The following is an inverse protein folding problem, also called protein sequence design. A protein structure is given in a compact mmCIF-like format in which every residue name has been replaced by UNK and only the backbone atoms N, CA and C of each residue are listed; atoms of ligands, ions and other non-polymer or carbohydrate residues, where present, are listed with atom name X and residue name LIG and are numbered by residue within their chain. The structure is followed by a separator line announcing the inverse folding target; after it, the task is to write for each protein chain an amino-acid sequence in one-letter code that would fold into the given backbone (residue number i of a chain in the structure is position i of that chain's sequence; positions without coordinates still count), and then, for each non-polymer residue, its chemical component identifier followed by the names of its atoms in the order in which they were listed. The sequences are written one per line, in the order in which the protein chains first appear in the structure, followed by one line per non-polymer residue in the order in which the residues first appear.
data_IF_708106315887
#
_entry.id   IF_708106315887
#
_cell.length_a   1.000
_cell.length_b   1.000
_cell.length_c   1.000
_cell.angle_alpha   90.00
_cell.angle_beta   90.00
_cell.angle_gamma   90.00
#
_symmetry.space_group_name_H-M   'P 1'
#
loop_
_entity.id
_entity.type
_entity.pdbx_description
1 polymer ?
#
# COMPACT_ATOMS: atom_id res chain seq x y z
N UNK A 1 -11.87 -18.72 -2.83
CA UNK A 1 -11.33 -17.93 -1.84
C UNK A 1 -9.84 -17.33 -2.66
N UNK A 2 -9.76 -15.87 -2.61
CA UNK A 2 -9.17 -14.64 -2.77
C UNK A 2 -7.40 -14.94 -3.11
N UNK A 3 -6.84 -15.64 -4.12
CA UNK A 3 -5.39 -15.57 -4.08
C UNK A 3 -4.70 -14.16 -4.64
N UNK A 4 -3.71 -13.86 -3.97
CA UNK A 4 -2.73 -12.72 -4.43
C UNK A 4 -2.08 -13.33 -5.53
N UNK A 5 -1.25 -14.42 -5.24
CA UNK A 5 -0.23 -14.87 -6.45
C UNK A 5 -0.77 -15.91 -7.13
N UNK A 6 -0.36 -16.47 -8.04
CA UNK A 6 -0.80 -17.29 -8.80
C UNK A 6 0.64 -18.20 -9.45
N UNK A 7 0.77 -19.37 -8.30
CA UNK A 7 2.23 -20.01 -8.96
C UNK A 7 2.06 -21.49 -9.69
N UNK A 8 2.98 -20.60 -11.10
CA UNK A 8 3.02 -22.38 -11.83
C UNK A 8 4.18 -22.64 -12.08
N UNK A 9 4.24 -23.89 -12.13
CA UNK A 9 5.66 -24.78 -12.03
C UNK A 9 5.24 -26.11 -12.80
N UNK A 10 6.10 -26.99 -13.14
CA UNK A 10 5.77 -28.17 -13.95
C UNK A 10 7.38 -29.14 -13.10
N UNK A 11 6.76 -30.37 -12.36
CA UNK A 11 7.66 -31.39 -12.08
C UNK A 11 7.36 -31.85 -10.63
N UNK A 12 7.05 -33.18 -10.81
CA UNK A 12 6.71 -33.59 -9.25
C UNK A 12 8.21 -32.89 -8.16
N UNK A 13 9.44 -32.88 -8.83
CA UNK A 13 10.14 -33.03 -7.91
C UNK A 13 10.48 -31.13 -7.85
N UNK A 14 10.03 -30.54 -8.10
CA UNK A 14 9.91 -29.10 -8.07
C UNK A 14 8.95 -28.86 -7.02
N UNK A 15 7.95 -29.46 -6.66
CA UNK A 15 7.11 -29.39 -5.68
C UNK A 15 7.38 -29.83 -4.64
N UNK A 16 8.58 -30.56 -3.88
CA UNK A 16 8.59 -30.82 -2.66
C UNK A 16 10.14 -29.81 -2.13
N UNK A 17 10.78 -29.07 -3.56
CA UNK A 17 12.17 -28.92 -3.47
C UNK A 17 11.74 -27.29 -3.22
N UNK A 18 12.51 -26.37 -4.62
CA UNK A 18 12.77 -25.39 -4.37
C UNK A 18 11.18 -24.77 -3.99
N UNK A 19 9.90 -25.33 -4.92
CA UNK A 19 8.29 -24.46 -4.64
C UNK A 19 8.31 -24.81 -3.22
N UNK A 20 8.35 -25.80 -2.65
CA UNK A 20 8.14 -25.50 -1.47
C UNK A 20 8.58 -24.76 -0.17
N UNK A 21 9.76 -24.62 -0.70
CA UNK A 21 10.72 -22.89 0.02
C UNK A 21 9.82 -21.66 -0.51
N UNK A 22 9.47 -21.64 -1.92
CA UNK A 22 9.34 -20.24 -2.10
C UNK A 22 8.04 -20.24 -1.75
N UNK A 23 6.51 -21.33 -1.30
CA UNK A 23 5.64 -21.01 -0.82
C UNK A 23 5.04 -20.80 0.43
N UNK A 24 6.53 -21.56 1.24
CA UNK A 24 6.37 -21.00 2.84
C UNK A 24 7.20 -19.83 2.92
N UNK A 25 8.09 -18.92 1.65
CA UNK A 25 8.30 -17.89 1.95
C UNK A 25 6.98 -16.71 1.95
N UNK A 26 6.30 -16.92 0.53
CA UNK A 26 5.22 -16.25 0.69
C UNK A 26 4.66 -16.44 1.58
N UNK A 27 3.91 -17.76 2.17
CA UNK A 27 2.98 -17.60 3.51
C UNK A 27 3.50 -16.96 4.72
N UNK A 28 5.22 -17.20 5.31
CA UNK A 28 5.62 -16.58 6.13
C UNK A 28 5.37 -15.02 6.02
N UNK A 29 5.37 -14.40 4.87
CA UNK A 29 5.24 -13.05 4.08
C UNK A 29 3.90 -12.96 4.53
N UNK A 30 3.27 -13.57 4.63
CA UNK A 30 1.10 -12.58 4.51
C UNK A 30 0.64 -12.98 2.74
N UNK A 31 1.53 -13.41 2.10
CA UNK A 31 1.20 -13.71 0.68
C UNK A 31 0.58 -14.64 -0.02
N UNK A 32 -1.27 -14.54 0.06
CA UNK A 32 -1.48 -15.95 -0.38
C UNK A 32 -1.45 -16.18 -1.77
N UNK A 33 -0.98 -17.69 -2.04
CA UNK A 33 -0.59 -18.23 -3.15
C UNK A 33 -1.65 -19.54 -3.48
N UNK A 34 -2.42 -19.34 -5.24
CA UNK A 34 -2.51 -20.30 -5.65
C UNK A 34 -1.64 -21.23 -6.46
N UNK A 35 -1.51 -22.64 -6.13
CA UNK A 35 -0.77 -23.57 -6.60
C UNK A 35 -1.26 -24.27 -8.24
N UNK A 36 -1.06 -23.80 -9.13
CA UNK A 36 -1.37 -23.90 -10.91
C UNK A 36 -1.21 -25.67 -11.11
N UNK A 37 -3.17 -26.05 -11.27
CA UNK A 37 -2.71 -27.52 -11.45
C UNK A 37 -1.73 -28.12 -12.71
N UNK A 38 -1.69 -29.41 -12.68
CA UNK A 38 -0.88 -29.86 -13.97
C UNK A 38 -1.69 -31.05 -14.97
N UNK A 39 -2.44 -30.79 -16.13
CA UNK A 39 -2.70 -29.39 -16.68
C UNK A 39 -3.41 -28.33 -15.96
N UNK A 40 -3.40 -27.17 -16.43
CA UNK A 40 -4.35 -25.98 -16.07
C UNK A 40 -5.65 -26.08 -16.44
N UNK A 41 -6.59 -26.69 -15.04
CA UNK A 41 -7.50 -26.70 -15.50
C UNK A 41 -8.59 -25.38 -15.09
N UNK A 42 -10.14 -25.31 -15.88
CA UNK A 42 -10.67 -24.42 -15.53
C UNK A 42 -11.19 -23.89 -13.79
N UNK A 43 -10.90 -24.25 -13.68
CA UNK A 43 -10.63 -23.61 -11.68
C UNK A 43 -9.46 -23.01 -11.87
N UNK A 44 -8.68 -23.24 -12.50
CA UNK A 44 -7.30 -22.20 -12.36
C UNK A 44 -7.28 -21.03 -13.20
N UNK A 45 -8.06 -20.88 -14.08
CA UNK A 45 -8.65 -19.53 -15.11
C UNK A 45 -9.07 -18.66 -13.93
N UNK A 46 -9.86 -19.05 -13.01
CA UNK A 46 -10.42 -18.35 -12.10
C UNK A 46 -9.57 -17.88 -11.36
N UNK A 47 -9.29 -18.87 -10.98
CA UNK A 47 -8.17 -18.24 -9.84
C UNK A 47 -6.73 -17.53 -10.29
N UNK A 48 -6.06 -17.46 -11.55
CA UNK A 48 -5.44 -16.56 -11.98
C UNK A 48 -6.21 -15.22 -12.75
N UNK A 49 -7.54 -15.09 -13.08
CA UNK A 49 -7.78 -13.87 -13.26
C UNK A 49 -8.24 -12.90 -11.74
N UNK A 50 -8.42 -13.77 -10.81
CA UNK A 50 -8.19 -12.85 -9.11
C UNK A 50 -6.97 -12.70 -9.13
N UNK A 51 -5.87 -12.74 -9.23
CA UNK A 51 -4.46 -13.35 -8.87
C UNK A 51 -4.15 -11.65 -9.73
N UNK A 52 -2.78 -11.33 -8.73
CA UNK A 52 -2.67 -9.49 -8.98
C UNK A 52 -0.87 -10.09 -9.67
N UNK A 53 -0.11 -11.25 -9.03
CA UNK A 53 0.85 -11.82 -9.66
C UNK A 53 0.89 -12.97 -9.70
N UNK A 54 1.65 -12.98 -11.21
CA UNK A 54 2.06 -14.85 -11.65
C UNK A 54 3.72 -15.10 -11.57
N UNK A 55 3.92 -15.76 -10.86
CA UNK A 55 4.92 -16.64 -11.00
C UNK A 55 5.35 -17.53 -11.35
N UNK A 56 5.76 -17.81 -13.28
CA UNK A 56 6.21 -19.27 -13.99
C UNK A 56 7.68 -19.59 -13.26
N UNK A 57 7.71 -20.33 -12.44
CA UNK A 57 9.08 -21.30 -12.51
C UNK A 57 9.09 -22.23 -13.03
N UNK A 58 10.51 -21.50 -14.34
CA UNK A 58 10.36 -22.45 -15.55
C UNK A 58 11.81 -22.91 -15.11
N UNK A 59 11.84 -24.27 -15.26
CA UNK A 59 12.77 -25.46 -15.19
C UNK A 59 13.53 -26.44 -16.07
N UNK A 60 14.30 -27.13 -16.27
CA UNK A 60 14.61 -28.39 -16.63
C UNK A 60 13.24 -29.39 -16.84
N UNK A 61 12.41 -29.56 -16.38
CA UNK A 61 10.80 -30.06 -15.66
C UNK A 61 10.02 -29.41 -16.90
N UNK A 62 10.23 -28.21 -16.81
CA UNK A 62 9.34 -27.02 -17.97
C UNK A 62 9.76 -27.20 -19.25
N UNK A 63 9.61 -28.55 -19.47
CA UNK A 63 9.59 -28.66 -20.81
C UNK A 63 9.09 -28.30 -21.97
N UNK A 64 9.20 -27.35 -23.31
CA UNK A 64 8.93 -26.82 -24.30
C UNK A 64 7.69 -27.86 -25.31
N UNK A 65 6.60 -27.86 -24.30
CA UNK A 65 5.44 -28.65 -24.96
C UNK A 65 4.49 -27.91 -25.20
N UNK A 66 3.19 -28.37 -25.66
CA UNK A 66 2.10 -27.32 -26.23
C UNK A 66 1.33 -26.84 -24.87
N UNK A 67 1.25 -27.62 -24.21
CA UNK A 67 0.75 -27.46 -22.51
C UNK A 67 1.88 -25.87 -21.89
N UNK A 68 3.57 -26.19 -22.14
CA UNK A 68 3.95 -24.85 -21.82
C UNK A 68 3.59 -23.44 -22.30
N UNK A 69 3.29 -23.75 -23.38
CA UNK A 69 3.18 -22.58 -24.52
C UNK A 69 1.90 -22.50 -24.10
N UNK A 70 0.73 -22.97 -24.36
CA UNK A 70 -0.69 -22.99 -23.60
C UNK A 70 -0.94 -22.24 -22.63
N UNK A 71 0.12 -22.38 -20.94
CA UNK A 71 -0.12 -21.81 -20.01
C UNK A 71 0.71 -20.32 -20.12
N UNK A 72 2.06 -20.06 -20.21
CA UNK A 72 2.49 -18.79 -20.27
C UNK A 72 1.70 -17.82 -21.47
N UNK A 73 1.42 -18.71 -22.80
CA UNK A 73 0.29 -17.69 -23.66
C UNK A 73 -0.41 -17.22 -22.73
N UNK A 74 -1.41 -17.56 -22.27
CA UNK A 74 -2.43 -17.03 -21.15
C UNK A 74 -1.69 -16.18 -20.25
N UNK A 75 -1.11 -16.66 -19.35
CA UNK A 75 -0.43 -15.63 -18.42
C UNK A 75 -0.13 -14.13 -18.91
N UNK A 76 0.45 -14.23 -20.31
CA UNK A 76 1.14 -12.96 -21.06
C UNK A 76 0.06 -12.59 -21.30
N UNK A 77 -1.16 -13.06 -21.99
CA UNK A 77 -2.34 -12.24 -22.50
C UNK A 77 -3.12 -11.18 -20.98
N UNK A 78 -3.02 -11.99 -19.81
CA UNK A 78 -3.49 -11.00 -18.39
C UNK A 78 -2.36 -10.22 -18.49
N UNK A 79 -1.08 -10.51 -18.52
CA UNK A 79 -0.03 -9.12 -18.35
C UNK A 79 -0.44 -8.11 -19.51
N UNK A 80 -0.46 -8.40 -21.13
CA UNK A 80 -0.65 -7.43 -21.74
C UNK A 80 -2.03 -6.60 -21.81
N UNK A 81 -2.97 -7.32 -20.71
CA UNK A 81 -4.38 -6.24 -20.76
C UNK A 81 -4.42 -5.68 -19.20
N UNK A 82 -2.88 -5.56 -18.65
CA UNK A 82 -2.76 -4.89 -16.96
C UNK A 82 -3.44 -5.73 -16.03
N UNK A 83 -3.93 -7.29 -15.97
CA UNK A 83 -4.45 -7.38 -14.93
C UNK A 83 -3.60 -8.38 -13.91
N UNK A 84 -2.71 -8.69 -14.54
CA UNK A 84 -1.57 -9.51 -14.10
C UNK A 84 -0.14 -9.46 -14.56
N UNK A 85 0.43 -9.63 -12.97
CA UNK A 85 2.26 -9.19 -13.56
C UNK A 85 3.08 -10.36 -13.69
N UNK A 86 3.29 -10.40 -14.69
CA UNK A 86 4.60 -11.83 -14.68
C UNK A 86 6.00 -11.56 -13.88
N UNK A 87 6.60 -12.23 -13.00
CA UNK A 87 7.89 -12.52 -12.22
C UNK A 87 8.28 -13.78 -12.59
N UNK A 88 8.73 -14.45 -13.53
CA UNK A 88 9.49 -15.32 -14.15
C UNK A 88 10.84 -15.89 -12.91
N UNK A 89 10.59 -17.10 -12.57
CA UNK A 89 11.87 -17.71 -12.24
C UNK A 89 12.52 -18.81 -13.36
N UNK A 90 13.50 -18.60 -13.57
CA UNK A 90 14.41 -19.57 -14.46
C UNK A 90 14.91 -20.58 -13.71
N UNK A 91 14.63 -21.42 -12.96
CA UNK A 91 15.86 -22.24 -12.25
C UNK A 91 16.29 -23.37 -13.03
N UNK A 92 17.57 -22.96 -12.75
CA UNK A 92 18.97 -24.07 -13.08
C UNK A 92 18.68 -24.54 -14.49
N UNK A 93 18.27 -22.95 -15.14
CA UNK A 93 17.84 -23.21 -16.94
C UNK A 93 18.10 -21.96 -17.02
N UNK A 94 19.06 -22.08 -18.56
CA UNK A 94 18.99 -20.88 -19.16
C UNK A 94 18.08 -20.38 -19.72
N UNK A 95 17.45 -19.10 -20.01
CA UNK A 95 16.19 -18.77 -20.90
C UNK A 95 16.80 -18.94 -22.33
N UNK A 96 18.05 -18.73 -22.70
CA UNK A 96 18.51 -19.08 -24.22
C UNK A 96 18.16 -19.96 -24.56
N UNK A 97 18.74 -21.58 -23.96
CA UNK A 97 18.25 -22.64 -24.12
C UNK A 97 17.25 -23.01 -24.31
N UNK A 98 15.73 -22.34 -23.58
CA UNK A 98 14.58 -22.09 -23.87
C UNK A 98 14.07 -21.97 -25.29
N UNK A 99 15.17 -21.02 -25.66
CA UNK A 99 14.51 -20.09 -27.09
C UNK A 99 14.88 -21.08 -27.86
N UNK A 100 15.96 -21.47 -27.79
CA UNK A 100 16.88 -22.31 -28.91
C UNK A 100 15.23 -23.81 -29.02
N UNK A 101 15.10 -24.00 -28.08
CA UNK A 101 13.84 -25.21 -28.16
C UNK A 101 12.89 -24.69 -29.12
N UNK A 102 12.10 -23.41 -28.29
CA UNK A 102 11.09 -23.04 -28.85
C UNK A 102 11.20 -22.46 -29.96
N UNK A 103 12.08 -22.09 -30.93
CA UNK A 103 12.80 -21.97 -32.11
C UNK A 103 12.43 -22.92 -33.21
N UNK A 104 12.06 -24.17 -32.78
CA UNK A 104 12.13 -25.66 -33.24
C UNK A 104 10.85 -25.87 -33.70
N UNK A 105 10.00 -24.98 -33.28
CA UNK A 105 8.46 -25.29 -33.27
C UNK A 105 7.46 -24.16 -33.67
N UNK A 106 8.39 -22.73 -33.57
CA UNK A 106 7.67 -21.71 -34.01
C UNK A 106 7.89 -21.98 -35.34
N UNK A 107 9.00 -22.24 -36.07
CA UNK A 107 8.98 -22.54 -37.40
C UNK A 107 7.55 -23.60 -38.55
N UNK A 108 7.31 -24.66 -37.21
CA UNK A 108 6.01 -25.21 -37.75
C UNK A 108 4.67 -24.71 -37.47
N UNK A 109 4.30 -24.40 -35.89
CA UNK A 109 3.30 -24.04 -35.56
C UNK A 109 2.66 -22.69 -35.25
N UNK A 110 3.51 -21.86 -35.83
CA UNK A 110 3.16 -20.25 -35.64
C UNK A 110 2.57 -19.88 -33.91
N UNK A 111 1.76 -18.69 -34.10
CA UNK A 111 0.94 -18.26 -33.16
C UNK A 111 1.60 -18.09 -31.81
N UNK A 112 0.80 -19.38 -31.24
CA UNK A 112 1.23 -18.84 -29.18
C UNK A 112 2.60 -19.42 -29.12
N UNK A 113 3.43 -20.01 -29.68
CA UNK A 113 4.85 -20.06 -29.63
C UNK A 113 5.46 -18.94 -29.77
N UNK A 114 5.22 -17.91 -30.86
CA UNK A 114 5.89 -16.69 -31.41
C UNK A 114 5.75 -15.80 -30.25
N UNK A 115 3.94 -15.49 -29.57
CA UNK A 115 4.42 -14.63 -28.35
C UNK A 115 4.85 -15.21 -27.02
N UNK A 116 5.17 -16.65 -26.79
CA UNK A 116 6.16 -17.14 -25.76
C UNK A 116 7.46 -16.67 -26.14
N UNK A 117 7.93 -17.02 -27.32
CA UNK A 117 9.33 -16.78 -27.51
C UNK A 117 9.33 -15.57 -27.83
N UNK A 118 8.27 -14.40 -28.46
CA UNK A 118 9.55 -13.14 -27.72
C UNK A 118 9.05 -12.01 -26.62
N UNK A 119 8.09 -12.84 -25.33
CA UNK A 119 8.24 -12.21 -24.19
C UNK A 119 9.40 -13.04 -23.40
N UNK A 120 9.77 -14.21 -24.10
CA UNK A 120 11.09 -14.87 -23.31
C UNK A 120 12.34 -14.32 -23.40
N UNK A 121 12.41 -13.68 -25.03
CA UNK A 121 13.09 -12.75 -25.52
C UNK A 121 13.49 -11.19 -24.73
N UNK A 122 12.28 -10.96 -24.15
CA UNK A 122 12.24 -9.71 -23.74
C UNK A 122 12.94 -9.42 -22.21
N UNK A 123 12.28 -11.40 -21.72
CA UNK A 123 13.18 -11.30 -20.23
C UNK A 123 14.03 -11.76 -19.82
N UNK A 124 14.91 -12.11 -21.28
CA UNK A 124 16.51 -12.37 -21.24
C UNK A 124 17.62 -10.99 -20.70
N UNK A 125 16.63 -9.78 -21.69
CA UNK A 125 17.09 -8.55 -21.21
C UNK A 125 16.73 -7.51 -20.19
N UNK A 126 15.84 -7.94 -19.58
CA UNK A 126 14.74 -6.96 -18.03
C UNK A 126 15.66 -7.30 -16.93
N UNK A 127 15.74 -6.68 -16.05
CA UNK A 127 15.91 -6.38 -14.67
C UNK A 127 15.21 -7.02 -13.68
N UNK A 128 14.26 -7.37 -13.94
CA UNK A 128 13.25 -8.14 -13.14
C UNK A 128 12.64 -9.65 -13.74
N UNK A 129 13.75 -10.25 -14.37
CA UNK A 129 13.89 -11.97 -14.05
C UNK A 129 14.42 -12.48 -13.47
N UNK A 130 14.01 -13.59 -12.63
CA UNK A 130 15.12 -13.81 -11.47
C UNK A 130 15.35 -15.21 -12.11
N UNK A 131 16.97 -15.20 -12.12
CA UNK A 131 18.06 -16.69 -12.48
C UNK A 131 18.42 -17.21 -11.22
N UNK A 132 18.25 -18.67 -11.09
CA UNK A 132 19.04 -18.91 -9.89
C UNK A 132 20.37 -19.17 -9.96
N UNK A 133 21.35 -19.02 -11.20
CA UNK A 133 22.47 -18.97 -11.45
C UNK A 133 23.04 -17.76 -10.80
N UNK A 134 22.14 -16.56 -10.98
CA UNK A 134 22.78 -15.10 -9.92
C UNK A 134 22.87 -14.91 -8.43
N UNK A 135 22.54 -16.53 -7.77
CA UNK A 135 22.37 -16.39 -6.07
C UNK A 135 23.42 -17.78 -5.86
N UNK A 136 23.96 -17.70 -4.94
CA UNK A 136 24.66 -18.35 -4.16
C UNK A 136 24.05 -19.85 -3.90
N UNK A 137 22.85 -19.10 -2.76
CA UNK A 137 21.90 -20.01 -2.55
C UNK A 137 20.35 -20.42 -2.78
N UNK A 138 19.74 -21.14 -2.96
CA UNK A 138 17.79 -21.25 -3.74
C UNK A 138 16.87 -20.49 -2.59
N UNK A 139 18.00 -20.44 -1.07
CA UNK A 139 16.97 -19.19 -0.29
C UNK A 139 16.94 -18.04 -0.17
N UNK A 140 18.33 -17.40 -0.48
CA UNK A 140 18.75 -16.10 -1.04
C UNK A 140 17.60 -15.76 -2.13
N UNK A 141 17.48 -16.84 -3.58
CA UNK A 141 16.68 -16.42 -4.48
C UNK A 141 15.58 -15.90 -4.24
N UNK A 142 14.85 -17.32 -2.96
CA UNK A 142 13.86 -17.32 -2.41
C UNK A 142 12.95 -15.78 -1.96
N UNK A 143 14.03 -15.38 -0.94
CA UNK A 143 13.54 -14.31 -0.36
C UNK A 143 13.80 -13.08 -0.71
N UNK A 144 14.37 -12.97 -2.17
CA UNK A 144 14.33 -11.70 -2.77
C UNK A 144 13.63 -12.07 -3.95
N UNK A 145 12.68 -12.69 -4.08
CA UNK A 145 11.47 -13.00 -4.88
C UNK A 145 10.51 -12.73 -4.68
N UNK A 146 10.76 -13.35 -3.09
CA UNK A 146 9.22 -12.89 -2.12
C UNK A 146 9.47 -11.48 -1.43
N UNK A 147 10.17 -10.55 -1.28
CA UNK A 147 10.57 -9.22 -1.67
C UNK A 147 10.20 -8.52 -2.87
N UNK A 148 10.12 -9.05 -3.43
CA UNK A 148 9.78 -8.35 -4.69
C UNK A 148 8.53 -8.24 -5.18
N UNK A 149 7.71 -9.95 -5.13
CA UNK A 149 6.39 -9.63 -5.28
C UNK A 149 5.47 -9.02 -4.11
N UNK A 150 5.75 -9.09 -3.05
CA UNK A 150 5.41 -8.08 -1.86
C UNK A 150 5.24 -6.78 -2.33
N UNK A 151 6.40 -6.17 -3.08
CA UNK A 151 6.31 -4.87 -3.17
C UNK A 151 5.63 -4.45 -4.45
N UNK A 152 5.40 -5.37 -5.26
CA UNK A 152 4.66 -5.76 -6.33
C UNK A 152 2.76 -5.58 -5.49
N UNK A 153 2.68 -6.31 -4.84
CA UNK A 153 1.22 -6.40 -4.05
C UNK A 153 0.84 -5.08 -3.28
N UNK A 154 2.00 -4.64 -2.57
CA UNK A 154 2.06 -3.37 -1.49
C UNK A 154 1.76 -2.10 -2.67
N UNK A 155 2.46 -1.71 -4.14
CA UNK A 155 2.15 -1.01 -4.81
C UNK A 155 0.89 -1.07 -5.71
N UNK A 156 0.16 -2.18 -5.69
CA UNK A 156 -1.01 -2.28 -6.41
C UNK A 156 -2.30 -1.72 -5.74
N UNK A 157 -2.35 -1.43 -4.56
CA UNK A 157 -3.67 -0.65 -3.45
C UNK A 157 -4.16 -1.93 -2.93
N UNK A 158 -4.38 -3.24 -3.51
CA UNK A 158 -5.20 -3.94 -2.82
C UNK A 158 -4.46 -4.11 -0.99
N UNK A 159 -5.15 -3.79 -0.15
CA UNK A 159 -5.11 -3.76 1.38
C UNK A 159 -5.41 -5.12 1.49
N UNK A 160 -4.77 -5.74 2.20
CA UNK A 160 -5.04 -7.19 2.69
C UNK A 160 -6.04 -7.34 3.56
N UNK A 161 -7.61 -7.82 3.19
CA UNK A 161 -8.87 -7.88 3.64
C UNK A 161 -9.15 -9.54 3.72
N UNK A 162 -8.98 -10.34 4.67
CA UNK A 162 -9.76 -11.68 3.92
C UNK A 162 -10.80 -11.60 5.75
N UNK A 163 -12.19 -12.01 4.76
CA UNK A 163 -13.36 -12.58 5.29
C UNK A 163 -14.34 -10.59 5.46
N UNK A 164 -15.52 -10.93 4.17
CA UNK A 164 -17.14 -11.29 4.51
C UNK A 164 -17.31 -12.21 3.63
N UNK A 165 -17.66 -13.43 4.30
CA UNK A 165 -18.51 -14.03 3.47
C UNK A 165 -19.91 -13.56 3.19
N UNK A 166 -20.70 -14.07 2.22
CA UNK A 166 -21.89 -13.08 1.90
C UNK A 166 -22.19 -11.88 1.25
N UNK A 167 -22.19 -12.40 -0.15
CA UNK A 167 -23.16 -12.07 -1.09
C UNK A 167 -22.88 -12.05 -2.03
N UNK A 168 -23.77 -13.58 -2.58
CA UNK A 168 -23.55 -13.97 -4.61
C UNK A 168 -23.27 -12.84 -5.47
N UNK A 169 -22.47 -12.96 -6.21
CA UNK A 169 -22.67 -11.83 -7.43
C UNK A 169 -23.93 -12.12 -7.81
N UNK A 170 -24.45 -11.39 -8.10
CA UNK A 170 -25.83 -10.87 -8.95
C UNK A 170 -25.20 -10.76 -10.28
N UNK A 171 -25.86 -11.60 -11.48
CA UNK A 171 -26.02 -11.49 -12.45
C UNK A 171 -26.29 -10.44 -13.01
N UNK A 172 -26.02 -10.35 -14.88
CA UNK A 172 -26.22 -9.84 -15.66
C UNK A 172 -25.38 -7.87 -15.80
N UNK A 173 -25.26 -7.82 -17.13
CA UNK A 173 -25.28 -7.90 -18.42
C UNK A 173 -24.91 -7.88 -19.71
N UNK A 174 -24.58 -9.11 -20.42
CA UNK A 174 -24.25 -8.98 -21.89
C UNK A 174 -24.79 -8.02 -22.69
N UNK A 175 -24.61 -7.12 -23.52
CA UNK A 175 -24.64 -5.91 -24.44
C UNK A 175 -23.60 -6.32 -25.24
N UNK A 176 -23.60 -7.14 -26.40
CA UNK A 176 -23.02 -7.36 -27.65
C UNK A 176 -24.16 -6.83 -28.73
N UNK A 177 -24.12 -5.81 -29.34
CA UNK A 177 -24.19 -5.48 -31.20
C UNK A 177 -23.78 -4.42 -31.44
N UNK A 178 -22.86 -5.21 -32.53
CA UNK A 178 -22.68 -4.26 -33.98
C UNK A 178 -23.42 -2.99 -33.80
N UNK A 179 -22.67 -2.38 -34.62
CA UNK A 179 -22.42 -1.31 -35.92
C UNK A 179 -21.19 -1.00 -36.91
N UNK A 180 -21.34 -1.58 -38.14
CA UNK A 180 -20.31 -1.61 -39.31
C UNK A 180 -19.55 -0.16 -38.98
N UNK A 181 -18.12 -0.78 -39.96
CA UNK A 181 -16.92 -0.40 -40.78
C UNK A 181 -17.42 1.12 -41.22
N UNK A 182 -15.87 1.70 -41.09
CA UNK A 182 -15.07 2.89 -42.38
C UNK A 182 -15.55 4.01 -42.61
N UNK A 183 -14.80 4.84 -43.70
CA UNK A 183 -13.35 5.50 -43.29
C UNK A 183 -13.10 7.25 -43.16
N UNK A 184 -12.07 7.64 -42.99
CA UNK A 184 -11.48 8.58 -43.63
C UNK A 184 -11.36 9.94 -42.89
N UNK A 185 -10.59 10.43 -42.23
CA UNK A 185 -9.27 11.00 -42.85
C UNK A 185 -8.53 12.20 -41.38
N UNK A 186 -7.81 11.80 -40.30
CA UNK A 186 -6.57 13.52 -40.19
C UNK A 186 -7.10 14.24 -39.14
N UNK A 187 -7.00 14.45 -38.45
CA UNK A 187 -5.75 15.31 -37.63
C UNK A 187 -4.95 15.23 -36.31
N UNK A 188 -3.99 15.31 -36.02
CA UNK A 188 -3.02 14.68 -34.83
C UNK A 188 -3.67 15.46 -33.83
N UNK A 189 -3.27 14.77 -32.14
CA UNK A 189 -3.38 15.39 -31.25
C UNK A 189 -2.56 14.73 -30.40
N UNK A 190 -1.34 14.79 -30.17
CA UNK A 190 -0.58 13.84 -29.47
C UNK A 190 -1.35 13.95 -27.84
N UNK A 191 -1.87 13.15 -26.98
CA UNK A 191 -1.97 12.85 -26.34
C UNK A 191 -1.20 12.14 -24.75
N UNK A 192 0.36 12.35 -24.85
CA UNK A 192 1.13 11.58 -23.95
C UNK A 192 -0.06 11.98 -22.25
N UNK A 193 -0.51 10.85 -21.93
CA UNK A 193 -1.29 10.18 -20.81
C UNK A 193 -0.17 9.66 -20.03
N UNK A 194 0.56 10.25 -19.86
CA UNK A 194 1.97 9.82 -18.91
C UNK A 194 0.88 9.41 -17.27
N UNK A 195 0.91 8.43 -16.96
CA UNK A 195 0.08 7.87 -16.05
C UNK A 195 1.35 8.10 -14.53
N UNK A 196 1.26 9.40 -14.08
CA UNK A 196 1.76 9.90 -12.79
C UNK A 196 2.17 8.22 -11.65
N UNK A 197 2.79 8.18 -11.15
CA UNK A 197 3.14 6.37 -10.18
C UNK A 197 3.03 7.58 -8.99
N UNK A 198 1.96 7.09 -8.62
CA UNK A 198 1.27 7.59 -6.93
C UNK A 198 1.98 6.15 -6.01
N UNK A 199 3.40 6.24 -5.71
CA UNK A 199 4.05 5.26 -4.91
C UNK A 199 4.87 6.69 -3.96
N UNK A 200 4.22 6.05 -2.74
CA UNK A 200 5.22 6.97 -2.24
C UNK A 200 6.64 6.24 -1.44
N UNK A 201 7.97 6.51 -2.62
CA UNK A 201 8.71 6.27 -2.26
C UNK A 201 9.58 7.27 -1.49
N UNK A 202 9.84 7.38 -0.10
CA UNK A 202 10.89 7.54 0.93
C UNK A 202 12.02 7.49 -0.14
N UNK A 203 12.42 8.78 -0.66
CA UNK A 203 13.71 8.87 -1.07
C UNK A 203 14.70 9.95 -0.57
N UNK A 204 15.35 10.05 0.34
CA UNK A 204 16.01 10.68 1.52
C UNK A 204 16.00 11.98 1.09
N UNK A 205 15.83 12.43 -0.27
CA UNK A 205 16.99 13.59 -0.83
C UNK A 205 15.89 14.32 -1.50
N UNK A 206 14.40 14.12 -1.22
CA UNK A 206 13.20 15.52 -1.49
C UNK A 206 13.13 16.12 -0.18
N UNK A 207 13.63 17.25 -0.66
CA UNK A 207 14.08 18.55 0.04
C UNK A 207 13.07 19.03 0.92
N UNK A 208 12.07 19.41 0.19
CA UNK A 208 10.70 20.15 0.90
C UNK A 208 9.70 19.37 1.91
N UNK A 209 9.25 18.17 1.13
CA UNK A 209 8.75 16.86 1.93
C UNK A 209 8.86 17.07 3.64
N UNK A 210 10.37 17.67 3.83
CA UNK A 210 10.99 17.64 5.17
C UNK A 210 10.43 18.85 6.30
N UNK A 211 9.78 19.87 5.75
CA UNK A 211 9.64 21.27 6.28
C UNK A 211 8.44 21.09 7.56
N UNK A 212 7.42 20.62 6.85
CA UNK A 212 6.06 19.73 7.88
C UNK A 212 6.88 19.09 9.07
N UNK A 213 7.17 17.90 8.16
CA UNK A 213 7.70 16.44 8.77
C UNK A 213 9.10 17.18 9.88
N UNK A 214 9.83 17.77 9.68
CA UNK A 214 10.96 17.58 10.51
C UNK A 214 10.77 17.79 12.05
N UNK A 215 9.95 18.83 12.06
CA UNK A 215 9.86 18.97 13.73
C UNK A 215 9.35 18.02 14.51
N UNK A 216 8.01 17.70 13.81
CA UNK A 216 7.34 16.86 13.86
C UNK A 216 8.01 15.46 14.23
N UNK A 217 8.90 15.09 13.06
CA UNK A 217 10.08 13.88 13.98
C UNK A 217 11.09 14.34 15.03
N UNK A 218 11.16 15.26 14.97
CA UNK A 218 12.46 15.27 15.87
C UNK A 218 11.79 15.35 16.93
N UNK A 219 10.73 15.99 17.25
CA UNK A 219 9.69 16.09 18.48
C UNK A 219 9.93 14.40 18.90
N UNK A 220 9.33 13.28 17.98
CA UNK A 220 8.78 11.78 17.99
C UNK A 220 10.17 11.43 17.67
N UNK A 221 11.78 11.50 17.62
CA UNK A 221 12.45 10.99 18.19
C UNK A 221 13.01 11.03 19.06
N UNK A 222 12.74 12.58 19.93
CA UNK A 222 13.12 12.59 21.62
C UNK A 222 12.23 11.90 22.78
N UNK A 223 10.73 11.57 21.72
CA UNK A 223 10.36 10.89 22.49
C UNK A 223 11.00 9.43 22.76
N UNK A 224 10.88 8.95 21.27
CA UNK A 224 11.17 7.43 21.43
C UNK A 224 13.19 7.62 21.88
N UNK A 225 13.65 8.14 21.93
CA UNK A 225 14.69 8.02 22.93
C UNK A 225 14.61 8.13 24.34
N UNK A 226 13.62 8.98 25.04
CA UNK A 226 13.30 9.12 26.40
C UNK A 226 12.74 7.53 26.53
N UNK A 227 12.04 7.02 25.95
CA UNK A 227 11.14 6.01 26.00
C UNK A 227 12.24 4.50 26.26
N UNK A 228 13.26 4.55 25.49
CA UNK A 228 14.32 3.87 25.24
C UNK A 228 15.04 3.75 26.37
N UNK A 229 15.14 5.00 26.51
CA UNK A 229 16.05 4.86 28.66
C UNK A 229 15.28 4.96 29.56
N UNK A 230 14.11 5.01 29.71
CA UNK A 230 13.36 4.62 30.47
C UNK A 230 12.96 3.48 30.78
N UNK A 231 13.22 1.94 29.39
CA UNK A 231 12.78 0.78 29.06
C UNK A 231 11.72 0.95 29.25
N UNK A 232 10.58 1.78 28.93
CA UNK A 232 9.43 1.89 28.74
C UNK A 232 8.79 1.52 27.86
N UNK A 233 7.73 0.93 27.14
CA UNK A 233 7.64 0.08 25.52
C UNK A 233 7.49 1.02 24.60
N UNK A 234 5.83 2.10 24.94
CA UNK A 234 5.22 2.19 24.64
C UNK A 234 4.71 3.91 24.18
N UNK A 235 4.85 4.08 22.92
CA UNK A 235 4.27 5.74 22.62
C UNK A 235 3.14 5.37 21.95
N UNK A 236 2.27 6.56 22.82
CA UNK A 236 0.80 6.92 21.61
C UNK A 236 0.91 7.85 20.74
N UNK A 237 0.37 8.05 19.72
CA UNK A 237 0.52 8.92 18.70
C UNK A 237 -1.17 9.06 18.65
N UNK A 238 -1.36 10.45 19.38
CA UNK A 238 -2.60 11.10 19.04
C UNK A 238 -2.83 12.82 18.00
N UNK A 239 -4.18 12.98 17.78
CA UNK A 239 -4.55 14.36 16.96
C UNK A 239 -5.55 13.60 15.80
N UNK A 240 -5.88 14.88 14.97
CA UNK A 240 -7.10 15.16 14.21
C UNK A 240 -6.88 14.36 12.49
N UNK A 241 -7.77 13.55 12.17
CA UNK A 241 -7.52 13.18 11.00
C UNK A 241 -7.11 13.91 9.87
N UNK A 242 -6.43 13.17 9.12
CA UNK A 242 -5.33 13.47 7.82
C UNK A 242 -4.39 14.97 8.72
N UNK A 243 -4.10 14.95 9.54
CA UNK A 243 -2.62 15.70 10.31
C UNK A 243 -1.81 15.24 10.48
N UNK A 244 -1.14 13.68 9.76
CA UNK A 244 0.10 12.96 9.03
C UNK A 244 0.54 12.03 10.68
N UNK A 245 0.02 11.45 11.17
CA UNK A 245 0.23 10.79 12.24
C UNK A 245 0.92 9.45 11.77
N UNK A 246 0.47 9.06 10.67
CA UNK A 246 0.63 7.91 10.19
C UNK A 246 2.15 7.99 9.65
N UNK A 247 2.04 9.04 8.80
CA UNK A 247 3.40 9.38 7.70
C UNK A 247 4.44 9.94 9.04
N UNK A 248 4.30 10.51 10.15
CA UNK A 248 5.10 11.29 11.13
C UNK A 248 6.00 9.33 11.40
N UNK A 249 4.69 8.37 12.09
CA UNK A 249 5.09 7.09 12.33
C UNK A 249 5.94 5.97 11.60
N UNK A 250 5.33 6.23 10.56
CA UNK A 250 6.18 5.68 9.16
C UNK A 250 7.16 5.96 9.37
N UNK A 251 8.17 7.32 9.33
CA UNK A 251 9.35 7.89 9.03
C UNK A 251 10.09 7.26 9.83
N UNK A 252 9.59 7.05 11.38
CA UNK A 252 10.36 7.04 12.22
C UNK A 252 10.12 4.86 12.63
N UNK A 253 9.51 4.73 11.77
CA UNK A 253 9.53 2.90 12.11
C UNK A 253 10.95 2.56 11.00
N UNK A 254 10.82 3.37 9.64
CA UNK A 254 11.91 2.94 8.58
C UNK A 254 12.91 3.52 9.21
N UNK A 255 13.36 4.23 9.73
CA UNK A 255 14.64 5.09 10.11
C UNK A 255 15.33 4.01 11.47
N UNK A 256 14.29 3.67 12.23
CA UNK A 256 14.50 2.68 13.30
C UNK A 256 14.18 1.36 13.60
N UNK A 257 13.63 0.65 12.11
CA UNK A 257 13.81 -0.71 12.02
C UNK A 257 15.12 -1.29 12.20
N UNK A 258 15.74 -0.86 11.35
CA UNK A 258 17.14 -2.07 11.51
C UNK A 258 17.84 -2.08 12.33
N UNK A 259 17.55 -1.55 13.61
CA UNK A 259 17.77 -1.59 15.08
C UNK A 259 16.70 -2.88 15.76
N UNK A 260 16.12 -3.50 15.26
CA UNK A 260 15.03 -4.55 15.61
C UNK A 260 14.99 -6.04 15.18
N UNK A 261 14.87 -6.81 15.87
CA UNK A 261 15.46 -7.87 15.47
C UNK A 261 13.78 -8.63 14.65
N UNK A 262 12.19 -7.85 15.66
CA UNK A 262 10.97 -8.57 14.37
C UNK A 262 11.03 -6.76 14.94
N UNK A 263 10.13 -6.81 13.50
CA UNK A 263 9.23 -5.51 13.00
C UNK A 263 7.79 -5.75 12.48
N UNK A 264 6.81 -4.96 12.62
CA UNK A 264 5.56 -4.78 12.56
C UNK A 264 4.78 -3.25 12.57
N UNK A 265 4.31 -3.26 11.42
CA UNK A 265 3.70 -1.89 10.87
C UNK A 265 2.08 -2.65 10.78
N UNK A 266 1.20 -2.35 11.15
CA UNK A 266 -0.69 -3.14 11.33
C UNK A 266 -1.54 -1.67 11.52
N UNK A 267 -2.77 -2.27 10.69
CA UNK A 267 -3.56 -1.17 10.65
C UNK A 267 -5.13 -2.20 11.19
N UNK A 268 -5.05 -1.42 12.46
CA UNK A 268 -6.06 -1.93 13.50
C UNK A 268 -7.69 -2.02 13.10
N UNK A 269 -8.02 -1.31 11.83
CA UNK A 269 -9.37 -1.07 11.67
C UNK A 269 -9.81 -2.24 10.60
N UNK A 270 -8.60 -3.56 10.63
CA UNK A 270 -8.79 -4.97 10.65
C UNK A 270 -8.87 -5.37 11.33
N UNK A 271 -10.18 -5.80 11.95
CA UNK A 271 -10.73 -6.69 13.25
C UNK A 271 -9.53 -7.78 13.44
N UNK A 272 -8.45 -7.16 14.70
CA UNK A 272 -7.54 -8.06 15.51
C UNK A 272 -8.74 -8.83 16.58
N UNK A 273 -8.94 -9.93 15.61
CA UNK A 273 -9.14 -11.23 16.37
C UNK A 273 -8.35 -12.62 15.90
N UNK A 274 -6.72 -12.39 16.12
CA UNK A 274 -6.22 -13.00 16.36
C UNK A 274 -4.30 -12.46 16.15
N UNK A 275 -4.04 -12.14 17.14
CA UNK A 275 -2.62 -11.81 17.53
C UNK A 275 -2.09 -11.40 16.73
N UNK A 276 -0.91 -10.31 17.03
CA UNK A 276 0.51 -9.95 16.47
C UNK A 276 1.59 -10.79 16.59
N UNK A 277 1.17 -12.10 17.35
CA UNK A 277 2.17 -13.47 17.02
C UNK A 277 1.83 -14.49 16.18
N UNK A 278 0.39 -13.87 15.19
CA UNK A 278 0.23 -15.33 14.13
C UNK A 278 1.23 -15.48 12.83
N UNK A 279 2.45 -14.04 12.80
CA UNK A 279 3.52 -14.15 12.00
C UNK A 279 4.78 -15.54 12.52
N UNK A 280 4.24 -15.91 13.68
CA UNK A 280 5.12 -16.96 14.26
C UNK A 280 4.36 -18.43 14.30
N UNK A 281 3.31 -18.55 13.77
CA UNK A 281 2.52 -19.98 14.11
C UNK A 281 2.24 -20.43 12.89
N UNK A 282 3.15 -21.54 12.47
CA UNK A 282 3.21 -21.92 11.40
C UNK A 282 1.77 -22.48 11.40
N UNK A 283 1.38 -23.26 12.06
CA UNK A 283 0.08 -24.23 12.04
C UNK A 283 -0.79 -23.83 13.01
N UNK A 284 -2.38 -24.13 12.19
CA UNK A 284 -3.62 -23.92 12.11
C UNK A 284 -4.22 -24.98 13.86
N UNK A 285 -3.09 -25.46 14.28
CA UNK A 285 -3.75 -26.42 15.13
C UNK A 285 -3.52 -25.87 17.08
N UNK A 286 -2.80 -24.85 16.89
CA UNK A 286 -2.13 -24.21 18.17
C UNK A 286 -3.28 -23.38 18.91
N UNK A 287 -4.56 -23.08 18.11
CA UNK A 287 -5.39 -22.12 18.27
C UNK A 287 -6.29 -22.47 20.05
N UNK A 288 -6.08 -23.92 20.16
CA UNK A 288 -6.36 -24.52 21.85
C UNK A 288 -5.08 -24.01 22.81
N UNK A 289 -3.97 -23.86 22.67
CA UNK A 289 -3.25 -23.83 23.51
C UNK A 289 -2.83 -22.22 24.15
N UNK A 290 -3.32 -21.15 23.64
CA UNK A 290 -2.95 -19.58 24.11
C UNK A 290 -2.65 -19.41 25.48
N UNK A 291 -1.74 -20.38 26.23
CA UNK A 291 -1.12 -19.53 27.32
C UNK A 291 -0.15 -18.59 27.01
N UNK A 292 -0.35 -17.26 28.12
CA UNK A 292 0.54 -16.33 27.76
C UNK A 292 1.65 -16.84 28.41
N UNK A 293 2.30 -17.57 28.86
CA UNK A 293 3.68 -18.26 28.50
C UNK A 293 4.12 -18.71 28.03
N UNK A 294 4.08 -19.24 26.68
CA UNK A 294 4.14 -19.91 25.49
C UNK A 294 5.00 -18.38 24.49
N UNK A 295 3.72 -17.27 24.68
CA UNK A 295 3.86 -16.41 23.90
C UNK A 295 5.27 -15.55 24.62
N UNK A 296 5.57 -15.64 26.13
CA UNK A 296 6.80 -15.05 26.58
C UNK A 296 7.89 -15.97 26.81
N UNK A 297 7.90 -17.04 26.42
CA UNK A 297 9.12 -18.06 26.17
C UNK A 297 9.73 -17.24 24.82
N UNK A 298 8.28 -17.27 23.29
CA UNK A 298 9.03 -17.23 22.24
C UNK A 298 9.43 -15.71 21.84
N UNK A 299 8.95 -14.78 22.82
CA UNK A 299 9.19 -13.20 22.46
C UNK A 299 10.34 -12.30 23.45
N UNK A 300 10.10 -13.20 24.98
CA UNK A 300 10.53 -12.08 25.69
C UNK A 300 11.99 -12.29 25.79
N UNK A 301 12.90 -12.49 25.07
CA UNK A 301 14.61 -12.09 24.56
C UNK A 301 14.55 -11.79 23.22
N UNK A 302 13.31 -10.96 22.06
CA UNK A 302 13.77 -10.37 21.56
C UNK A 302 13.26 -9.25 21.31
N UNK A 303 13.80 -8.17 20.77
CA UNK A 303 13.79 -6.77 20.35
C UNK A 303 13.30 -6.54 19.30
N UNK A 304 11.35 -5.91 19.61
CA UNK A 304 10.13 -5.79 18.56
C UNK A 304 10.39 -4.38 18.29
N UNK A 305 10.10 -4.16 17.15
CA UNK A 305 9.15 -2.77 16.93
C UNK A 305 7.77 -3.36 16.30
N UNK A 306 6.33 -2.72 16.94
CA UNK A 306 5.32 -2.39 16.56
C UNK A 306 5.02 -1.21 16.23
N UNK A 307 4.27 -0.60 15.37
CA UNK A 307 2.98 0.46 14.82
C UNK A 307 2.17 -0.56 14.52
N UNK A 308 1.05 -0.20 15.96
CA UNK A 308 -0.14 -0.27 15.08
C UNK A 308 -0.61 0.97 14.73
N UNK A 309 -1.68 1.19 13.51
CA UNK A 309 -2.28 2.07 13.10
C UNK A 309 -3.43 2.10 12.94
N UNK A 310 -4.44 2.89 13.35
CA UNK A 310 -5.97 3.13 13.52
C UNK A 310 -6.35 2.76 14.91
N UNK A 311 -5.81 2.35 16.31
CA UNK A 311 -7.07 2.05 16.87
C UNK A 311 -7.74 3.19 17.42
N UNK A 312 -9.00 2.34 17.46
CA UNK A 312 -9.94 2.86 17.64
C UNK A 312 -10.78 2.19 18.82
N UNK A 313 -10.59 1.52 19.50
CA UNK A 313 -11.11 1.45 21.04
C UNK A 313 -10.33 0.68 22.02
N UNK A 314 -10.84 0.67 23.52
CA UNK A 314 -9.99 0.40 24.57
C UNK A 314 -9.58 -0.74 24.74
N UNK A 315 -10.33 -1.90 23.79
CA UNK A 315 -9.97 -3.15 24.26
C UNK A 315 -8.92 -3.80 23.30
N UNK A 316 -8.94 -3.34 21.81
CA UNK A 316 -7.59 -3.51 21.21
C UNK A 316 -6.50 -2.69 22.08
N UNK A 317 -6.62 -1.77 22.01
CA UNK A 317 -5.39 -0.63 22.99
C UNK A 317 -5.22 -1.94 24.15
N UNK A 318 -5.74 -2.58 24.93
CA UNK A 318 -5.78 -3.22 25.78
C UNK A 318 -4.74 -4.65 26.03
N UNK A 319 -5.18 -5.33 24.11
CA UNK A 319 -4.82 -6.44 23.38
C UNK A 319 -3.26 -5.91 23.00
N UNK A 320 -3.60 -5.07 22.68
CA UNK A 320 -1.97 -4.01 21.87
C UNK A 320 -0.83 -4.26 23.35
N UNK A 321 -1.09 -3.63 24.30
CA UNK A 321 -0.87 -3.31 25.77
C UNK A 321 -0.05 -5.19 26.41
N UNK A 322 -1.07 -6.14 26.36
CA UNK A 322 -1.07 -7.21 26.84
C UNK A 322 0.19 -8.00 26.03
N UNK A 323 -0.29 -7.87 24.53
CA UNK A 323 0.75 -8.71 23.66
C UNK A 323 2.73 -7.68 24.27
N UNK A 324 2.30 -6.19 24.02
CA UNK A 324 3.94 -5.93 24.28
C UNK A 324 4.62 -6.13 25.85
N UNK A 325 3.52 -6.72 26.59
CA UNK A 325 4.20 -7.08 27.78
C UNK A 325 5.15 -8.46 27.89
N UNK A 326 5.11 -9.11 27.00
CA UNK A 326 5.66 -10.58 26.58
C UNK A 326 6.84 -9.93 25.46
N UNK A 327 7.34 -8.78 25.10
CA UNK A 327 8.47 -8.79 24.37
C UNK A 327 9.51 -8.51 25.41
N UNK A 328 10.88 -8.60 24.81
CA UNK A 328 11.95 -8.68 25.34
C UNK A 328 12.78 -6.74 25.39
N UNK A 329 13.44 -6.99 26.61
CA UNK A 329 13.74 -5.53 26.98
C UNK A 329 14.28 -4.94 25.73
N UNK A 330 14.05 -3.41 25.77
CA UNK A 330 14.44 -2.64 24.59
C UNK A 330 13.20 -2.71 23.24
N UNK A 331 12.52 -3.42 23.62
CA UNK A 331 11.25 -3.51 22.62
C UNK A 331 10.39 -1.92 22.46
N UNK A 332 9.71 -1.42 21.26
CA UNK A 332 9.25 -0.33 21.33
C UNK A 332 7.99 -0.24 20.17
N UNK A 333 7.11 0.00 21.02
CA UNK A 333 5.43 0.16 20.73
C UNK A 333 4.61 1.02 20.37
N UNK A 334 4.56 1.69 19.41
CA UNK A 334 3.76 2.73 18.91
C UNK A 334 2.42 2.84 18.45
N UNK A 335 1.22 3.56 18.75
CA UNK A 335 0.03 3.11 18.65
C UNK A 335 -0.36 4.51 18.25
N UNK A 336 -1.38 4.85 17.13
CA UNK A 336 -1.57 5.62 16.95
C UNK A 336 -3.44 5.73 16.59
N UNK A 337 -3.54 6.67 16.59
CA UNK A 337 -5.28 6.77 17.60
C UNK A 337 -5.53 8.22 17.11
N UNK A 338 -6.88 8.47 16.88
CA UNK A 338 -7.22 9.69 17.07
C UNK A 338 -7.79 10.79 18.07
N UNK A 339 -8.51 9.31 19.38
CA UNK A 339 -8.79 9.63 20.68
C UNK A 339 -7.95 9.82 21.65
N UNK A 340 -7.25 10.82 22.28
CA UNK A 340 -6.29 10.98 23.43
C UNK A 340 -6.78 10.74 24.64
N UNK A 341 -8.03 10.52 24.84
CA UNK A 341 -8.49 9.78 25.85
C UNK A 341 -8.55 8.22 26.15
N UNK A 342 -8.60 7.27 25.07
CA UNK A 342 -7.74 6.21 24.81
C UNK A 342 -6.71 5.68 25.68
N UNK A 343 -5.81 6.48 24.99
CA UNK A 343 -4.26 6.27 25.81
C UNK A 343 -3.88 6.39 27.28
N UNK A 344 -4.75 8.03 27.65
CA UNK A 344 -4.88 8.01 29.12
C UNK A 344 -5.43 7.46 30.13
N UNK A 345 -6.37 6.76 29.38
CA UNK A 345 -7.48 5.77 30.01
C UNK A 345 -6.94 4.16 30.15
N UNK A 346 -5.56 4.10 29.30
CA UNK A 346 -5.18 2.99 29.23
C UNK A 346 -3.94 3.24 30.40
N UNK A 347 -3.42 4.18 30.82
CA UNK A 347 -2.25 4.33 31.23
C UNK A 347 -0.97 4.86 30.49
N UNK A 348 -1.09 4.73 29.44
CA UNK A 348 0.28 5.11 28.52
C UNK A 348 0.57 6.73 28.73
N UNK A 349 1.74 6.85 29.19
CA UNK A 349 2.64 7.68 29.60
C UNK A 349 3.35 8.71 28.58
N UNK A 350 3.59 8.06 27.39
CA UNK A 350 4.22 8.75 26.70
C UNK A 350 3.82 9.57 25.13
N UNK A 351 2.82 10.33 25.34
CA UNK A 351 2.01 10.17 24.18
C UNK A 351 2.29 11.89 23.96
N UNK A 352 2.30 11.60 22.63
CA UNK A 352 2.60 12.91 21.24
C UNK A 352 1.31 13.08 20.31
N UNK A 353 1.01 14.23 20.87
CA UNK A 353 -0.32 15.29 20.33
C UNK A 353 0.36 15.78 18.80
N UNK A 354 -0.26 14.85 17.56
CA UNK A 354 -0.11 15.39 16.28
C UNK A 354 -0.70 16.98 16.01
N UNK A 355 -0.33 18.17 16.14
CA UNK A 355 -0.68 19.40 16.05
C UNK A 355 -0.69 19.40 14.19
N UNK A 356 -1.68 20.28 14.03
CA UNK A 356 -1.60 20.98 12.58
C UNK A 356 -0.38 21.67 12.28
N UNK A 357 0.12 21.85 11.01
CA UNK A 357 1.05 22.98 10.84
C UNK A 357 0.30 24.66 10.89
N UNK A 358 1.47 25.19 11.31
CA UNK A 358 1.71 27.14 11.46
C UNK A 358 1.26 27.60 10.11
N UNK A 359 0.59 28.43 9.73
CA UNK A 359 0.17 29.06 8.77
C UNK A 359 1.24 28.94 7.54
N UNK A 360 2.02 29.79 8.06
CA UNK A 360 3.60 29.91 6.96
C UNK A 360 3.82 28.26 6.79
N UNK A 361 4.39 27.61 7.54
CA UNK A 361 4.37 26.25 7.10
C UNK A 361 3.26 25.19 6.15
N UNK A 362 1.98 25.83 6.65
CA UNK A 362 0.88 24.69 5.86
C UNK A 362 0.84 25.63 4.28
N UNK A 363 1.21 27.24 3.95
CA UNK A 363 1.51 27.68 2.84
C UNK A 363 2.19 27.32 2.24
N UNK A 364 3.58 26.98 2.83
CA UNK A 364 4.59 26.29 1.84
C UNK A 364 4.40 24.75 1.30
N UNK A 365 3.91 24.15 2.13
CA UNK A 365 3.46 22.50 2.10
C UNK A 365 2.39 22.93 0.82
N UNK A 366 1.62 23.30 0.74
CA UNK A 366 0.77 23.61 -0.04
C UNK A 366 1.08 23.83 -1.72
N UNK A 367 2.16 24.93 -1.46
CA UNK A 367 2.45 25.97 -2.70
C UNK A 367 3.50 24.85 -3.67
N UNK A 368 4.58 23.84 -2.60
CA UNK A 368 5.13 22.86 -2.82
C UNK A 368 4.13 21.57 -3.99
N UNK A 369 2.97 21.15 -3.66
CA UNK A 369 2.02 20.48 -4.28
C UNK A 369 1.23 21.21 -5.36
N UNK A 370 1.19 22.38 -5.15
CA UNK A 370 0.18 23.53 -6.44
C UNK A 370 1.40 24.34 -7.41
N UNK A 371 2.33 24.21 -6.98
CA UNK A 371 3.32 25.10 -8.06
C UNK A 371 4.89 24.42 -7.70
N UNK A 372 5.27 23.81 -7.53
CA UNK A 372 6.55 22.68 -7.10
C UNK A 372 7.74 24.10 -6.82
N UNK A 373 6.93 24.89 -5.50
CA UNK A 373 8.33 25.50 -5.07
C UNK A 373 7.71 26.12 -3.56
N UNK A 374 8.62 26.83 -2.68
CA UNK A 374 8.05 26.76 -1.22
C UNK A 374 6.86 28.21 -1.36
N UNK A 375 6.99 28.70 -2.44
CA UNK A 375 6.19 29.94 -1.88
C UNK A 375 5.05 29.94 -3.11
N UNK A 376 4.08 31.36 -2.95
CA UNK A 376 2.94 31.30 -4.04
C UNK A 376 3.53 31.47 -5.53
N UNK A 377 3.18 31.01 -6.74
CA UNK A 377 3.52 32.41 -7.76
C UNK A 377 2.81 33.97 -7.45
N UNK A 378 3.35 34.66 -8.27
CA UNK A 378 2.82 36.03 -8.43
C UNK A 378 1.27 36.16 -8.59
N UNK A 379 0.62 36.89 -8.23
CA UNK A 379 -0.60 36.52 -8.19
C UNK A 379 -1.47 35.46 -7.94
N UNK A 380 -1.41 34.57 -7.38
CA UNK A 380 -1.62 33.77 -6.56
C UNK A 380 -1.95 33.92 -4.59
N UNK A 381 -0.93 34.63 -4.79
CA UNK A 381 -0.83 34.91 -3.16
C UNK A 381 -2.30 34.76 -2.59
N UNK A 382 -3.03 35.61 -2.50
CA UNK A 382 -4.38 35.43 -1.77
C UNK A 382 -5.33 34.37 -2.34
N UNK A 383 -5.36 33.97 -3.05
CA UNK A 383 -6.15 32.47 -3.77
C UNK A 383 -5.06 30.99 -3.08
N UNK A 384 -4.11 31.42 -2.96
CA UNK A 384 -2.94 30.08 -1.82
C UNK A 384 -3.67 30.60 -0.53
N UNK A 385 -3.19 31.87 0.29
CA UNK A 385 -3.90 31.92 1.32
C UNK A 385 -5.61 31.23 1.69
N UNK A 386 -6.55 31.33 0.85
CA UNK A 386 -7.91 30.94 0.68
C UNK A 386 -7.97 29.18 1.01
N UNK A 387 -7.16 28.80 -0.01
CA UNK A 387 -6.70 27.37 -0.12
C UNK A 387 -6.41 26.64 1.44
N UNK A 388 -5.32 27.44 1.67
CA UNK A 388 -5.12 26.80 2.79
C UNK A 388 -6.20 26.88 4.12
N UNK A 389 -7.02 28.21 4.17
CA UNK A 389 -7.67 28.15 4.77
C UNK A 389 -9.05 27.08 4.67
N UNK A 390 -9.81 27.37 3.69
CA UNK A 390 -10.34 26.13 3.00
C UNK A 390 -9.94 24.67 3.31
N UNK A 391 -8.69 24.13 3.41
CA UNK A 391 -8.28 23.15 3.34
C UNK A 391 -8.05 23.02 5.09
N UNK A 392 -8.04 23.91 5.75
CA UNK A 392 -8.55 23.84 7.32
C UNK A 392 -6.55 23.44 7.60
N UNK A 393 -5.45 23.83 7.06
CA UNK A 393 -3.94 23.29 7.56
C UNK A 393 -4.32 22.04 7.32
N UNK A 394 -5.12 21.42 7.16
CA UNK A 394 -4.70 19.77 7.37
C UNK A 394 -3.96 19.22 6.11
N UNK A 395 -2.56 18.67 6.47
CA UNK A 395 -2.18 18.32 5.39
C UNK A 395 -2.39 17.38 4.34
N UNK A 396 -3.22 16.63 4.34
CA UNK A 396 -4.07 15.66 3.91
C UNK A 396 -4.86 16.13 2.55
N UNK A 397 -5.20 17.46 3.37
CA UNK A 397 -6.09 18.11 2.49
C UNK A 397 -5.38 19.20 1.72
N UNK A 398 -3.96 19.98 2.12
CA UNK A 398 -3.50 21.07 1.40
C UNK A 398 -2.73 20.06 0.15
N UNK A 399 -2.18 18.82 0.46
CA UNK A 399 -1.66 18.36 -0.81
C UNK A 399 -2.66 17.61 -1.97
N UNK A 400 -3.86 17.35 -1.47
CA UNK A 400 -4.78 17.49 -2.59
C UNK A 400 -5.22 17.71 -3.17
N UNK A 401 -5.76 18.96 -2.19
CA UNK A 401 -6.14 20.55 -3.02
C UNK A 401 -4.95 21.27 -3.92
N UNK A 402 -3.80 21.14 -3.60
CA UNK A 402 -2.52 21.64 -3.96
C UNK A 402 -2.55 20.70 -5.33
N UNK A 403 -2.23 19.86 -5.48
CA UNK A 403 -2.60 19.07 -6.37
C UNK A 403 -3.05 19.14 -7.47
N UNK A 404 -4.44 19.23 -6.86
CA UNK A 404 -5.64 19.32 -8.06
C UNK A 404 -5.58 20.70 -8.67
N UNK A 405 -4.89 21.55 -8.39
CA UNK A 405 -4.60 23.42 -8.38
C UNK A 405 -3.83 23.63 -9.07
N UNK A 406 -3.02 22.25 -9.18
CA UNK A 406 -1.60 22.36 -9.90
C UNK A 406 -1.38 22.34 -11.29
N UNK A 407 -1.18 23.84 -12.28
CA UNK A 407 -0.85 23.94 -13.83
C UNK A 407 -2.92 24.47 -14.40
N UNK A 408 -3.18 24.88 -13.06
CA UNK A 408 -4.62 25.36 -13.75
C UNK A 408 -4.31 26.83 -13.47
N UNK A 409 -5.42 27.67 -14.93
CA UNK A 409 -5.90 29.09 -14.45
C UNK A 409 -6.00 29.83 -13.23
N UNK A 410 -6.50 31.33 -12.84
CA UNK A 410 -6.86 31.77 -11.90
C UNK A 410 -8.33 31.79 -11.88
N UNK A 411 -9.36 31.68 -12.81
CA UNK A 411 -10.49 31.37 -13.17
C UNK A 411 -11.29 30.16 -12.14
N UNK A 412 -10.24 29.09 -13.07
CA UNK A 412 -10.47 27.53 -11.84
C UNK A 412 -10.43 27.86 -10.67
N UNK A 413 -9.53 28.41 -10.47
CA UNK A 413 -9.33 28.39 -9.12
C UNK A 413 -10.01 28.95 -8.11
N UNK A 414 -10.69 30.39 -8.66
CA UNK A 414 -11.40 31.20 -8.04
C UNK A 414 -12.80 30.28 -7.45
N UNK A 415 -13.35 29.49 -9.29
CA UNK A 415 -14.46 28.80 -9.00
C UNK A 415 -14.24 27.50 -8.14
N UNK A 416 -13.59 27.08 -7.94
CA UNK A 416 -12.81 25.60 -7.18
C UNK A 416 -13.28 26.32 -5.68
N UNK A 417 -12.38 27.18 -5.15
CA UNK A 417 -12.47 27.79 -3.84
C UNK A 417 -13.65 27.64 -3.48
N UNK A 418 -14.07 28.70 -4.47
CA UNK A 418 -15.43 29.34 -3.87
C UNK A 418 -16.75 28.03 -3.89
N UNK A 419 -16.57 26.61 -4.49
CA UNK A 419 -17.53 26.36 -4.44
C UNK A 419 -17.51 25.35 -3.38
N UNK A 420 -15.87 25.31 -2.52
CA UNK A 420 -15.58 24.34 -1.49
C UNK A 420 -16.10 25.22 0.06
N UNK A 421 -16.00 26.65 -0.21
CA UNK A 421 -16.02 27.35 0.66
C UNK A 421 -17.72 28.01 1.22
N UNK A 422 -18.71 27.50 0.04
CA UNK A 422 -20.21 27.35 -0.15
C UNK A 422 -20.88 26.29 0.30
N UNK A 423 -19.73 25.23 0.07
CA UNK A 423 -20.14 24.03 0.67
C UNK A 423 -19.61 23.36 1.77
N UNK A 424 -19.25 24.70 2.98
CA UNK A 424 -19.05 24.56 4.32
C UNK A 424 -19.41 24.05 5.23
N UNK A 425 -20.37 23.17 5.54
CA UNK A 425 -21.74 22.54 6.57
C UNK A 425 -21.06 21.13 5.17
N UNK A 426 -20.73 20.37 4.92
CA UNK A 426 -20.41 19.21 3.65
C UNK A 426 -18.95 18.89 3.28
N UNK A 427 -17.94 19.71 4.01
CA UNK A 427 -16.18 19.52 4.00
C UNK A 427 -15.98 18.26 3.81
N UNK A 428 -16.65 17.34 4.57
CA UNK A 428 -16.55 15.57 4.42
C UNK A 428 -16.73 15.41 2.85
N UNK A 429 -18.27 15.44 2.92
CA UNK A 429 -19.09 14.73 1.64
C UNK A 429 -18.43 15.39 0.39
N UNK A 430 -17.78 17.05 0.08
CA UNK A 430 -17.16 17.06 -1.08
C UNK A 430 -15.60 16.33 -1.14
N UNK A 431 -14.98 16.43 -0.11
CA UNK A 431 -13.92 15.23 0.03
C UNK A 431 -14.37 13.87 -0.56
N UNK A 432 -15.36 13.62 0.17
CA UNK A 432 -15.68 11.95 0.10
C UNK A 432 -16.35 11.96 -1.19
N UNK A 433 -17.20 13.23 -1.91
CA UNK A 433 -17.06 13.06 -3.46
C UNK A 433 -16.04 12.61 -4.01
N UNK A 434 -15.31 12.94 -3.91
CA UNK A 434 -13.75 13.45 -4.63
C UNK A 434 -12.94 11.72 -4.27
N UNK A 435 -13.54 11.54 -3.30
CA UNK A 435 -13.04 9.93 -3.10
C UNK A 435 -14.39 9.07 -3.09
N UNK A 436 -15.34 9.51 -4.18
CA UNK A 436 -15.98 8.74 -4.51
C UNK A 436 -15.91 8.24 -5.82
N UNK A 437 -15.49 8.68 -6.71
CA UNK A 437 -14.92 8.53 -8.23
C UNK A 437 -14.10 7.02 -7.77
N UNK A 438 -14.88 6.17 -7.75
CA UNK A 438 -14.79 4.75 -7.63
C UNK A 438 -12.89 4.59 -7.38
N UNK A 439 -12.25 5.22 -6.55
CA UNK A 439 -11.40 4.02 -5.44
C UNK A 439 -11.39 4.86 -4.14
N UNK A 440 -12.11 3.87 -3.00
CA UNK A 440 -11.55 3.99 -1.85
C UNK A 440 -12.79 4.26 -1.05
N UNK A 441 -13.57 3.46 -0.75
CA UNK A 441 -15.10 3.31 0.16
C UNK A 441 -14.66 3.81 2.00
N UNK A 442 -15.52 4.33 2.39
CA UNK A 442 -15.77 4.78 3.78
C UNK A 442 -17.10 4.50 4.03
N UNK A 443 -17.15 3.28 5.04
CA UNK A 443 -18.22 2.84 5.78
C UNK A 443 -18.78 3.83 6.82
N UNK A 444 -20.52 4.20 6.45
CA UNK A 444 -20.79 4.95 7.55
C UNK A 444 -21.31 5.83 8.77
N UNK A 445 -21.96 6.36 8.52
CA UNK A 445 -22.78 7.81 9.93
C UNK A 445 -22.44 7.50 11.13
N UNK A 446 -21.71 8.84 11.68
CA UNK A 446 -22.00 9.08 13.43
C UNK A 446 -22.99 9.81 13.31
N UNK A 447 -23.85 10.14 14.07
CA UNK A 447 -25.12 11.02 14.76
C UNK A 447 -24.30 11.89 15.08
N UNK A 448 -24.86 13.18 15.02
CA UNK A 448 -24.42 14.38 15.32
C UNK A 448 -25.46 14.37 16.63
N UNK A 449 -24.63 14.35 18.35
CA UNK A 449 -25.13 14.90 19.40
C UNK A 449 -24.54 16.19 19.10
N UNK A 450 -25.38 16.86 19.61
CA UNK A 450 -25.67 18.74 19.74
C UNK A 450 -24.64 18.47 21.04
N UNK A 451 -23.36 19.06 21.61
CA UNK A 451 -23.14 20.09 22.93
C UNK A 451 -22.03 21.29 22.37
N UNK A 452 -22.48 22.08 22.26
CA UNK A 452 -21.93 23.61 21.80
C UNK A 452 -21.32 23.82 23.35
N UNK A 453 -19.87 23.85 22.89
CA UNK A 453 -18.93 24.12 24.34
C UNK A 453 -18.63 25.69 23.93
N UNK A 454 -18.76 27.23 24.00
CA UNK A 454 -18.28 28.54 24.03
C UNK A 454 -17.30 28.35 24.59
N UNK A 455 -16.31 28.57 24.00
CA UNK A 455 -15.59 30.14 23.94
C UNK A 455 -14.06 29.82 23.45
N UNK A 456 -14.25 30.80 21.93
CA UNK A 456 -12.85 31.73 21.98
C UNK A 456 -13.02 32.41 20.65
N UNK A 457 -14.09 32.86 20.59
CA UNK A 457 -14.12 34.17 20.31
C UNK A 457 -13.03 35.55 20.17
N UNK A 458 -12.52 36.32 19.01
CA UNK A 458 -11.57 36.85 18.80
C UNK A 458 -10.17 37.08 18.27
N UNK A 459 -9.78 36.73 17.46
CA UNK A 459 -9.14 37.60 17.05
C UNK A 459 -9.47 37.49 15.15
N UNK A 460 -10.15 39.14 14.58
CA UNK A 460 -10.19 38.72 13.38
C UNK A 460 -9.65 40.67 13.48
N UNK A 461 -9.01 40.56 12.42
CA UNK A 461 -8.91 42.23 11.65
C UNK A 461 -9.76 41.94 10.34
N UNK A 462 -10.88 42.95 10.34
CA UNK A 462 -12.10 42.62 8.93
C UNK A 462 -10.95 43.30 8.20
N UNK A 463 -11.01 43.01 7.09
CA UNK A 463 -10.57 43.54 5.61
C UNK A 463 -11.82 43.35 5.03
N UNK A 464 -12.66 44.42 5.25
CA UNK A 464 -13.98 44.89 4.24
C UNK A 464 -13.91 45.57 2.77
N UNK A 465 -14.33 44.37 1.67
CA UNK A 465 -14.74 44.93 0.64
C UNK A 465 -14.97 46.61 0.62
N UNK A 466 -14.72 47.41 0.10
CA UNK A 466 -15.30 48.40 -0.56
C UNK A 466 -15.39 48.33 -1.85
N UNK A 467 -16.36 48.23 -2.44
CA UNK A 467 -17.11 47.89 -3.59
C UNK A 467 -17.18 49.77 -4.02
N UNK A 468 -16.73 50.39 -4.39
CA UNK A 468 -17.52 51.37 -6.02
C UNK A 468 -16.72 50.85 -7.34
#
# INVERSE_FOLDING_TARGET
MTHEVFVNFRGNDMRKTFVSHLLVSFKTSCITSFIASEPLEDTDHEAMENSLVAVPVISKSYSVSEWMVKDLSRMIEYEKIGTLRLVPIFFQISPLDILKQIKKYVEVQGGNFEMVRRWMYAQVSRTSSFHSSDWEDDSELVDKVTEFVSNILISSGRSRSYYSTGLSPVRSLKLENEFRSTPTTTCHIDTNQRSFPIGFRFMPDDSTLLTYAKLRLAKLRGLVQAVQRAESGIIGICGVEGVGKTTIARAVYQEMSPRFQHRYFTNTSNNISSTFLCPLRPNEDYKKLSSGEVNKELMGHRKVLLVADGVEDIKQLKSIIQDASWFGPGSLVIVITQDRSLLTQCGVEHIYEVECPRYEEALAFFSEFAFKQSSPLPGFESLSFQAVHVANRLPLALKVLGSFLHGKGKDEWISTLRGMEESRDNYASEVNRYLGAHNYAPRRSIKVDHHIGVDEAICFPLYCLALE
#
